data_IF_705045838364
#
_entry.id   IF_705045838364
#
_cell.length_a   1.000
_cell.length_b   1.000
_cell.length_c   1.000
_cell.angle_alpha   90.00
_cell.angle_beta   90.00
_cell.angle_gamma   90.00
#
_symmetry.space_group_name_H-M   'P 1'
#
loop_
_entity.id
_entity.type
_entity.pdbx_description
1 polymer ?
#
# COMPACT_ATOMS: atom_id res chain seq x y z
N UNK A 1 1.27 -3.11 -12.72
CA UNK A 1 0.07 -2.20 -12.09
C UNK A 1 -0.79 -1.54 -13.10
N UNK A 2 -0.18 -1.36 -14.31
CA UNK A 2 -1.36 -0.37 -15.27
C UNK A 2 -2.11 -1.44 -15.86
N UNK A 3 -1.51 -2.41 -16.63
CA UNK A 3 -2.67 -3.69 -16.92
C UNK A 3 -3.54 -3.96 -16.06
N UNK A 4 -3.17 -4.61 -14.71
CA UNK A 4 -4.17 -4.55 -13.69
C UNK A 4 -5.44 -3.14 -13.65
N UNK A 5 -5.28 -2.23 -13.72
CA UNK A 5 -5.88 -1.16 -13.65
C UNK A 5 -6.80 -0.99 -14.61
N UNK A 6 -6.88 -1.55 -16.00
CA UNK A 6 -7.24 -1.53 -16.72
C UNK A 6 -8.45 -2.14 -17.01
N UNK A 7 -8.97 -2.74 -15.83
CA UNK A 7 -10.26 -3.44 -14.88
C UNK A 7 -10.87 -2.13 -14.54
N UNK A 8 -12.45 -1.91 -14.83
CA UNK A 8 -12.84 -0.71 -14.20
C UNK A 8 -13.05 -0.96 -12.80
N UNK A 9 -13.34 -1.78 -12.37
CA UNK A 9 -13.67 -2.15 -11.05
C UNK A 9 -12.66 -2.04 -9.76
N UNK A 10 -11.17 -2.09 -10.44
CA UNK A 10 -10.08 -2.34 -9.87
C UNK A 10 -10.26 -0.33 -8.91
N UNK A 11 -9.90 -0.13 -8.14
CA UNK A 11 -10.01 1.12 -7.60
C UNK A 11 -8.62 1.57 -7.01
N UNK A 12 -7.98 0.39 -6.45
CA UNK A 12 -5.74 0.66 -6.40
C UNK A 12 -5.59 -1.07 -6.54
N UNK A 13 -3.79 -0.09 -6.72
CA UNK A 13 -3.33 -1.83 -7.35
C UNK A 13 -2.09 -1.30 -6.34
N UNK A 14 -1.42 -2.53 -6.14
CA UNK A 14 0.24 -2.32 -5.24
C UNK A 14 0.93 -3.18 -5.86
N UNK A 15 2.43 -3.26 -5.75
CA UNK A 15 3.76 -3.80 -5.97
C UNK A 15 4.13 -4.62 -4.67
N UNK A 16 5.00 -5.37 -5.21
CA UNK A 16 5.88 -6.13 -4.39
C UNK A 16 6.88 -4.99 -3.77
N UNK A 17 7.29 -4.67 -2.20
CA UNK A 17 8.11 -3.55 -1.83
C UNK A 17 9.52 -5.14 -1.28
N UNK A 18 10.64 -4.30 -1.47
CA UNK A 18 12.22 -4.65 -0.92
C UNK A 18 12.65 -3.77 -0.52
N UNK A 19 13.94 -4.00 0.39
CA UNK A 19 15.05 -3.29 0.81
C UNK A 19 15.81 -3.82 -0.41
N UNK A 20 16.35 -2.26 -1.14
CA UNK A 20 17.68 -2.30 -1.42
C UNK A 20 19.13 -2.74 -1.32
N UNK A 21 19.29 -1.67 0.50
CA UNK A 21 19.90 -1.96 1.17
C UNK A 21 20.21 -3.82 2.07
N UNK A 22 19.14 -4.29 1.78
CA UNK A 22 18.95 -5.91 2.30
C UNK A 22 19.88 -6.40 2.62
N UNK A 23 21.17 -6.05 2.04
CA UNK A 23 22.52 -6.69 1.89
C UNK A 23 23.50 -6.32 3.29
N UNK A 24 23.40 -5.20 3.51
CA UNK A 24 24.15 -4.28 4.02
C UNK A 24 24.36 -4.28 5.45
N UNK A 25 23.57 -5.00 6.32
CA UNK A 25 23.92 -5.38 7.99
C UNK A 25 22.62 -6.31 7.92
N UNK A 26 22.74 -7.32 9.23
CA UNK A 26 21.92 -7.90 10.22
C UNK A 26 20.40 -7.32 10.13
N UNK A 27 20.47 -5.76 10.44
CA UNK A 27 19.54 -5.17 10.34
C UNK A 27 19.01 -4.75 8.98
N UNK A 28 19.09 -4.00 8.33
CA UNK A 28 18.81 -4.11 7.10
C UNK A 28 18.26 -5.35 6.19
N UNK A 29 18.47 -6.75 6.67
CA UNK A 29 18.02 -7.93 6.04
C UNK A 29 16.86 -8.44 7.27
N UNK A 30 16.92 -8.25 8.64
CA UNK A 30 15.34 -8.51 9.08
C UNK A 30 14.54 -7.75 9.05
N UNK A 31 14.65 -6.24 8.67
CA UNK A 31 13.57 -5.50 7.86
C UNK A 31 13.17 -5.67 6.77
N UNK A 32 14.32 -6.39 5.82
CA UNK A 32 13.28 -6.92 4.36
C UNK A 32 12.45 -7.99 4.62
N UNK A 33 13.03 -9.31 5.87
CA UNK A 33 12.04 -9.97 6.04
C UNK A 33 10.66 -9.65 6.94
N UNK A 34 10.78 -8.51 7.51
CA UNK A 34 9.45 -7.86 8.01
C UNK A 34 8.62 -7.58 6.43
N UNK A 35 9.61 -6.83 5.59
CA UNK A 35 8.68 -5.92 4.73
C UNK A 35 8.07 -7.38 4.10
N UNK A 36 8.89 -8.15 3.91
CA UNK A 36 7.97 -9.75 3.11
C UNK A 36 6.72 -10.15 3.66
N UNK A 37 7.00 -10.26 4.75
CA UNK A 37 5.70 -11.07 5.47
C UNK A 37 4.37 -9.58 5.92
N UNK A 38 4.76 -8.84 6.24
CA UNK A 38 3.84 -7.59 5.85
C UNK A 38 3.03 -6.93 4.94
N UNK A 39 4.16 -6.54 4.00
CA UNK A 39 4.04 -5.77 2.73
C UNK A 39 3.58 -6.89 1.23
N UNK A 40 4.12 -7.64 1.36
CA UNK A 40 3.92 -9.19 0.66
C UNK A 40 3.35 -10.16 0.71
N UNK A 41 3.47 -10.98 1.79
CA UNK A 41 3.04 -12.18 2.34
C UNK A 41 1.36 -12.19 2.44
N UNK A 42 1.12 -10.95 3.59
CA UNK A 42 -0.01 -10.51 3.76
C UNK A 42 -1.12 -9.86 3.11
N UNK A 43 -0.16 -9.43 2.07
CA UNK A 43 -1.11 -8.63 1.00
C UNK A 43 -1.72 -9.58 -0.02
N UNK A 44 -0.74 -10.57 -0.72
CA UNK A 44 -0.99 -11.74 -1.38
C UNK A 44 -2.15 -12.40 -1.33
N UNK A 45 -2.22 -12.74 0.44
CA UNK A 45 -3.65 -13.34 0.86
C UNK A 45 -5.16 -12.40 0.87
N UNK A 46 -4.85 -11.39 0.93
CA UNK A 46 -5.88 -10.21 0.91
C UNK A 46 -6.52 -10.22 -0.42
N UNK A 47 -5.66 -9.82 -1.61
CA UNK A 47 -5.72 -9.93 -2.60
C UNK A 47 -6.12 -11.11 -3.38
N UNK A 48 -6.78 -12.21 -2.45
CA UNK A 48 -7.31 -13.61 -3.21
C UNK A 48 -9.28 -13.01 -2.67
N UNK A 49 -9.03 -11.96 -2.02
CA UNK A 49 -10.65 -11.87 -1.49
C UNK A 49 -10.99 -9.95 -2.58
N UNK A 50 -10.09 -9.70 -3.20
CA UNK A 50 -9.40 -8.41 -4.10
C UNK A 50 -9.94 -7.11 -3.14
N UNK A 51 -9.43 -7.31 -1.82
CA UNK A 51 -9.61 -6.52 -0.42
C UNK A 51 -8.60 -6.26 0.00
N UNK A 52 -7.30 -6.34 -0.72
CA UNK A 52 -5.75 -5.73 -0.09
C UNK A 52 -6.19 -4.05 0.66
N UNK A 53 -5.83 -4.27 2.30
CA UNK A 53 -5.97 -3.22 2.77
C UNK A 53 -5.65 -1.99 3.28
N UNK A 54 -4.05 -2.18 2.83
CA UNK A 54 -3.30 -0.87 2.44
C UNK A 54 -2.16 -1.18 1.36
N UNK A 55 -2.45 0.10 0.60
CA UNK A 55 -1.56 -0.22 -0.49
C UNK A 55 -0.61 1.02 -0.55
N UNK A 56 0.74 -0.05 -0.49
CA UNK A 56 1.80 0.72 0.33
C UNK A 56 2.52 2.06 -0.42
N UNK A 57 2.40 3.03 -0.20
CA UNK A 57 2.74 3.84 -0.74
C UNK A 57 4.51 4.10 -2.30
N UNK A 58 5.58 3.00 -1.72
CA UNK A 58 6.28 3.01 -2.46
C UNK A 58 5.84 2.29 -3.97
N UNK A 59 4.69 1.51 -3.79
CA UNK A 59 4.57 0.98 -5.31
C UNK A 59 3.02 0.58 -5.36
N UNK A 60 2.59 1.93 -5.38
CA UNK A 60 0.82 1.81 -5.59
C UNK A 60 0.36 2.97 -6.89
N UNK A 61 -0.53 2.66 -7.50
CA UNK A 61 -1.56 3.28 -8.48
C UNK A 61 -2.99 3.02 -7.34
N UNK A 62 -3.34 4.33 -7.86
CA UNK A 62 -5.11 4.57 -7.45
C UNK A 62 -5.84 5.39 -8.81
N UNK A 63 -7.08 4.97 -9.25
CA UNK A 63 -7.82 5.05 -10.19
C UNK A 63 -8.38 6.82 -9.75
N UNK A 64 -7.92 7.67 -10.56
CA UNK A 64 -8.27 9.31 -9.90
C UNK A 64 -9.48 9.63 -10.14
N UNK A 65 -10.53 9.33 -10.85
CA UNK A 65 -12.01 9.41 -11.18
C UNK A 65 -12.47 8.70 -9.21
N UNK A 66 -12.09 7.52 -9.05
CA UNK A 66 -12.89 7.23 -7.57
C UNK A 66 -12.07 7.89 -6.40
N UNK A 67 -10.48 8.08 -6.71
CA UNK A 67 -9.83 9.35 -5.69
C UNK A 67 -10.55 10.71 -5.78
N UNK A 68 -10.95 11.06 -6.96
CA UNK A 68 -11.37 12.78 -6.90
C UNK A 68 -12.77 12.58 -5.62
N UNK A 69 -13.64 11.61 -6.01
CA UNK A 69 -14.63 11.45 -5.66
C UNK A 69 -14.79 11.29 -3.93
N UNK A 70 -13.45 10.32 -3.59
CA UNK A 70 -13.21 10.29 -2.05
C UNK A 70 -12.43 11.23 -1.27
N UNK A 71 -11.70 12.36 -2.21
CA UNK A 71 -10.70 13.36 -1.56
C UNK A 71 -11.11 13.72 -0.70
N UNK A 72 -12.47 14.93 -0.49
CA UNK A 72 -12.71 15.38 0.67
C UNK A 72 -12.89 14.36 1.98
N UNK A 73 -13.17 13.37 1.87
CA UNK A 73 -13.02 12.18 3.17
C UNK A 73 -11.97 11.88 3.27
N UNK A 74 -11.00 11.72 2.35
CA UNK A 74 -9.64 11.65 2.53
C UNK A 74 -8.57 12.33 3.37
N UNK A 75 -9.24 14.20 2.82
CA UNK A 75 -8.09 15.05 3.72
C UNK A 75 -8.73 15.40 4.97
N UNK A 76 -10.03 15.38 5.57
CA UNK A 76 -10.63 15.73 6.45
C UNK A 76 -10.74 14.91 7.92
N UNK A 77 -9.46 13.62 7.46
CA UNK A 77 -9.88 12.46 8.73
C UNK A 77 -8.95 13.58 9.46
N UNK A 78 -10.16 12.63 10.66
CA UNK A 78 -10.43 13.07 12.62
C UNK A 78 -9.91 12.08 13.47
N UNK A 79 -9.00 11.86 14.21
CA UNK A 79 -8.78 10.85 15.40
C UNK A 79 -8.59 11.35 16.70
N UNK A 80 -9.81 11.10 17.21
CA UNK A 80 -10.44 11.96 18.84
C UNK A 80 -9.96 13.73 18.51
N UNK A 81 -10.72 14.01 17.57
CA UNK A 81 -11.23 15.65 17.10
C UNK A 81 -9.48 16.40 17.02
N UNK A 82 -8.52 15.47 16.34
CA UNK A 82 -7.40 16.07 15.73
C UNK A 82 -7.35 15.40 14.32
N UNK A 83 -6.67 16.15 13.28
CA UNK A 83 -6.87 15.82 12.00
C UNK A 83 -5.37 14.93 12.20
N UNK A 84 -5.61 13.74 11.39
CA UNK A 84 -4.68 12.45 11.13
C UNK A 84 -4.06 12.41 9.98
N UNK A 85 -2.84 12.79 9.95
CA UNK A 85 -1.73 12.50 8.85
C UNK A 85 -1.30 11.23 8.94
N UNK A 86 -1.49 10.17 9.82
CA UNK A 86 -0.62 8.87 9.88
C UNK A 86 -1.69 8.20 9.41
N UNK A 87 -1.01 6.93 8.39
CA UNK A 87 -1.60 6.10 7.66
C UNK A 87 -2.62 6.01 6.96
N UNK A 88 -1.96 7.60 5.90
CA UNK A 88 -2.68 8.10 4.87
C UNK A 88 -3.20 6.55 3.84
N UNK A 89 -1.76 6.06 3.44
CA UNK A 89 -2.36 4.58 2.33
C UNK A 89 -3.61 4.18 2.98
N UNK A 90 -3.20 3.77 4.37
CA UNK A 90 -4.06 2.66 4.96
C UNK A 90 -5.27 3.47 4.53
N UNK A 91 -5.62 4.32 4.84
CA UNK A 91 -7.05 5.12 5.18
C UNK A 91 -7.72 5.13 3.50
N UNK A 92 -6.90 5.73 2.49
CA UNK A 92 -7.20 5.53 1.63
C UNK A 92 -7.62 4.37 0.55
N UNK A 93 -6.80 3.41 0.98
CA UNK A 93 -7.05 1.91 -0.01
C UNK A 93 -8.54 1.43 1.19
N UNK A 94 -8.83 1.90 2.08
CA UNK A 94 -10.04 1.62 3.14
C UNK A 94 -10.98 2.69 2.41
N UNK A 95 -11.11 3.83 2.17
CA UNK A 95 -12.02 4.50 1.22
C UNK A 95 -12.12 3.88 -0.37
N UNK A 96 -11.40 3.66 -0.91
CA UNK A 96 -11.46 3.05 -2.15
C UNK A 96 -12.56 1.56 -1.87
N UNK A 97 -12.06 0.88 -1.09
CA UNK A 97 -12.99 -0.75 -0.61
C UNK A 97 -14.29 -0.37 -0.38
N UNK A 98 -14.86 0.99 0.43
CA UNK A 98 -15.92 1.69 1.04
C UNK A 98 -16.19 1.67 0.26
N UNK A 99 -15.88 2.03 -1.11
CA UNK A 99 -17.02 2.63 -2.03
C UNK A 99 -17.06 1.74 -3.23
N UNK A 100 -16.85 0.45 -2.67
CA UNK A 100 -17.16 -0.91 -4.07
C UNK A 100 -16.36 -1.49 -4.95
N UNK A 101 -15.21 -0.42 -4.94
CA UNK A 101 -13.81 -0.71 -5.70
C UNK A 101 -13.02 -1.98 -4.44
N UNK A 102 -12.40 -3.20 -5.63
CA UNK A 102 -11.19 -3.79 -5.35
C UNK A 102 -10.06 -3.02 -5.03
N UNK A 103 -9.18 -3.68 -4.51
CA UNK A 103 -8.18 -3.59 -4.22
C UNK A 103 -7.08 -5.33 -4.46
N UNK A 104 -5.77 -4.70 -5.46
CA UNK A 104 -5.02 -6.10 -5.69
C UNK A 104 -3.61 -5.88 -5.26
N UNK A 105 -3.17 -7.17 -4.93
CA UNK A 105 -1.64 -7.34 -5.37
C UNK A 105 -0.94 -7.44 -6.39
N UNK A 106 0.00 -7.43 -6.86
CA UNK A 106 0.82 -7.37 -8.02
C UNK A 106 2.29 -7.79 -7.78
N UNK A 107 2.23 -9.12 -7.60
CA UNK A 107 3.96 -9.88 -7.14
C UNK A 107 4.98 -8.87 -7.74
N UNK A 108 4.79 -9.38 -9.35
CA UNK A 108 5.50 -9.05 -10.68
C UNK A 108 6.34 -7.48 -10.61
N UNK A 109 5.10 -6.48 -10.26
CA UNK A 109 5.94 -5.41 -10.18
C UNK A 109 6.25 -4.95 -8.66
N UNK A 110 7.56 -4.49 -9.01
CA UNK A 110 8.31 -5.29 -7.75
C UNK A 110 9.15 -3.49 -7.29
N UNK A 111 8.97 -2.48 -6.40
CA UNK A 111 9.72 -1.61 -5.91
C UNK A 111 10.93 -1.44 -4.80
N UNK A 112 12.00 -0.93 -5.10
CA UNK A 112 13.11 -1.08 -3.95
C UNK A 112 12.97 0.17 -3.08
N UNK A 113 13.42 -0.02 -2.45
CA UNK A 113 13.50 1.42 -0.87
C UNK A 113 14.53 0.89 0.12
N UNK A 114 15.35 2.13 0.38
CA UNK A 114 16.52 2.17 1.81
C UNK A 114 15.65 2.31 2.92
N UNK A 115 16.48 1.27 3.42
CA UNK A 115 15.58 1.07 4.81
C UNK A 115 16.75 1.09 6.32
N UNK A 116 16.95 1.63 7.42
CA UNK A 116 17.53 2.21 8.24
C UNK A 116 18.32 1.14 8.53
N UNK A 117 19.81 0.99 8.71
CA UNK A 117 20.72 0.40 8.72
C UNK A 117 21.42 0.85 9.97
N UNK A 118 20.95 1.10 11.18
CA UNK A 118 21.52 1.66 12.41
C UNK A 118 20.17 2.13 13.22
N UNK A 119 20.50 1.63 14.42
CA UNK A 119 19.13 1.92 15.87
C UNK A 119 18.87 4.15 15.98
N UNK A 120 20.40 4.01 16.18
CA UNK A 120 20.50 6.00 16.83
C UNK A 120 21.87 6.21 15.57
#
# INVERSE_FOLDING_TARGET
LVLTMSDPAIGAAMGQLTASNRRDTWLTRLIDMEYWLACNEERAAQARFGAVMCCCGPCAIYRRSALLLLLNQYETQTFRGKRSDFGEDRHLTILMLAAGYRTEYVPNAIAATVVPDKLW
#
